data_IF_751489461940
#
_entry.id   IF_751489461940
#
_cell.length_a   1.000
_cell.length_b   1.000
_cell.length_c   1.000
_cell.angle_alpha   90.00
_cell.angle_beta   90.00
_cell.angle_gamma   90.00
#
_symmetry.space_group_name_H-M   'P 1'
#
loop_
_entity.id
_entity.type
_entity.pdbx_description
1 polymer ?
#
# COMPACT_ATOMS: atom_id res chain seq x y z
N UNK A 1 21.16 -8.31 3.51
CA UNK A 1 21.28 -9.07 4.27
C UNK A 1 19.89 -9.34 2.94
N UNK A 2 19.25 -10.48 3.27
CA UNK A 2 18.22 -10.50 2.31
C UNK A 2 16.52 -9.98 3.09
N UNK A 3 15.88 -10.16 1.69
CA UNK A 3 14.47 -9.30 2.27
C UNK A 3 13.34 -9.83 3.42
N UNK A 4 13.82 -11.15 2.69
CA UNK A 4 13.20 -12.22 4.21
C UNK A 4 13.46 -11.90 5.50
N UNK A 5 14.81 -12.06 5.66
CA UNK A 5 15.46 -11.53 7.10
C UNK A 5 15.29 -10.26 7.36
N UNK A 6 15.07 -9.35 6.40
CA UNK A 6 14.92 -7.94 6.80
C UNK A 6 13.46 -7.91 7.43
N UNK A 7 12.48 -8.19 6.35
CA UNK A 7 10.99 -7.87 6.71
C UNK A 7 10.95 -8.78 8.44
N UNK A 8 11.48 -10.19 8.44
CA UNK A 8 11.41 -11.04 9.76
C UNK A 8 11.84 -9.90 11.02
N UNK A 9 12.90 -9.54 10.86
CA UNK A 9 13.94 -8.53 12.12
C UNK A 9 12.73 -7.78 12.42
N UNK A 10 12.59 -6.79 11.42
CA UNK A 10 11.48 -5.71 11.41
C UNK A 10 10.14 -5.74 11.89
N UNK A 11 9.46 -6.73 11.52
CA UNK A 11 8.40 -6.99 12.22
C UNK A 11 8.09 -7.85 13.70
N UNK A 12 9.51 -8.24 14.34
CA UNK A 12 9.38 -8.52 15.47
C UNK A 12 9.12 -7.14 16.55
N UNK A 13 9.81 -6.06 16.48
CA UNK A 13 10.16 -5.28 16.92
C UNK A 13 8.66 -4.08 16.86
N UNK A 14 8.64 -3.79 17.98
CA UNK A 14 7.39 -2.97 18.37
C UNK A 14 7.66 -1.59 19.19
N UNK A 15 7.24 -0.08 18.22
CA UNK A 15 7.52 0.98 18.52
C UNK A 15 6.83 1.34 18.10
N UNK A 16 6.75 3.09 19.15
CA UNK A 16 5.53 3.91 19.13
C UNK A 16 5.12 4.00 17.68
N UNK A 17 3.79 4.23 17.42
CA UNK A 17 3.42 4.65 15.97
C UNK A 17 3.58 6.41 15.67
N UNK A 18 3.66 6.83 16.66
CA UNK A 18 4.63 8.30 16.36
C UNK A 18 5.52 8.22 15.10
N UNK A 19 6.62 7.13 15.73
CA UNK A 19 7.63 6.98 14.44
C UNK A 19 7.01 7.35 12.64
N UNK A 20 5.67 6.12 12.89
CA UNK A 20 5.15 6.27 11.25
C UNK A 20 4.50 7.23 11.07
N UNK A 21 3.68 8.12 11.95
CA UNK A 21 3.07 8.83 11.75
C UNK A 21 4.01 10.37 11.47
N UNK A 22 4.89 10.43 12.14
CA UNK A 22 6.09 11.74 11.70
C UNK A 22 6.33 11.62 10.64
N UNK A 23 7.01 10.00 10.07
CA UNK A 23 7.39 10.04 8.80
C UNK A 23 6.36 10.29 7.69
N UNK A 24 5.32 9.59 7.75
CA UNK A 24 4.22 9.77 6.72
C UNK A 24 3.53 10.84 7.01
N UNK A 25 3.40 11.73 7.81
CA UNK A 25 2.20 13.01 7.79
C UNK A 25 3.38 14.20 7.72
N UNK A 26 4.30 13.98 8.03
CA UNK A 26 5.33 15.43 8.33
C UNK A 26 6.76 15.25 7.39
N UNK A 27 7.59 14.12 7.43
CA UNK A 27 8.83 13.86 7.01
C UNK A 27 8.80 14.04 5.30
N UNK A 28 8.01 12.90 5.36
CA UNK A 28 8.22 12.68 3.42
C UNK A 28 6.91 14.00 2.75
N UNK A 29 6.21 14.53 3.28
CA UNK A 29 5.38 15.53 2.28
C UNK A 29 6.29 16.70 2.37
N UNK A 30 7.08 17.02 3.43
CA UNK A 30 8.18 18.12 3.77
C UNK A 30 8.92 17.87 2.47
N UNK A 31 9.60 16.59 2.08
CA UNK A 31 11.06 16.66 1.77
C UNK A 31 10.08 16.15 0.08
N UNK A 32 9.31 15.74 -0.69
CA UNK A 32 8.74 15.88 -1.57
C UNK A 32 8.02 16.44 -1.97
N UNK A 33 7.06 17.46 -1.57
CA UNK A 33 6.69 18.51 -1.80
C UNK A 33 5.35 18.27 -2.87
N UNK A 34 5.16 18.99 -3.91
CA UNK A 34 4.11 19.09 -5.49
C UNK A 34 4.92 17.71 -5.78
N UNK A 35 5.72 17.04 -5.54
CA UNK A 35 5.97 15.41 -6.14
C UNK A 35 5.69 14.70 -5.87
N UNK A 36 4.87 14.38 -4.38
CA UNK A 36 4.83 13.61 -3.49
C UNK A 36 4.34 12.46 -3.69
N UNK A 37 2.94 12.70 -4.66
CA UNK A 37 2.17 11.71 -5.38
C UNK A 37 2.89 10.59 -5.72
N UNK A 38 3.42 11.51 -7.54
CA UNK A 38 4.09 10.35 -8.02
C UNK A 38 5.18 9.48 -8.12
N UNK A 39 5.90 10.30 -6.93
CA UNK A 39 7.29 9.98 -5.93
C UNK A 39 6.48 8.85 -4.94
N UNK A 40 5.75 8.87 -4.42
CA UNK A 40 5.10 7.59 -3.38
C UNK A 40 5.23 6.37 -4.38
N UNK A 41 3.73 6.95 -5.12
CA UNK A 41 3.48 5.88 -6.39
C UNK A 41 4.35 5.08 -6.77
N UNK A 42 5.56 5.71 -7.52
CA UNK A 42 6.79 5.17 -7.50
C UNK A 42 7.41 4.22 -7.06
N UNK A 43 8.15 4.71 -5.93
CA UNK A 43 8.30 4.16 -4.75
C UNK A 43 7.55 3.31 -4.02
N UNK A 44 6.33 2.69 -4.42
CA UNK A 44 5.42 2.01 -4.14
C UNK A 44 5.91 0.42 -4.82
N UNK A 45 5.43 1.02 -5.89
CA UNK A 45 6.29 -0.10 -7.18
C UNK A 45 8.04 -0.85 -6.96
N UNK A 46 8.62 0.14 -6.73
CA UNK A 46 9.56 -0.63 -6.50
C UNK A 46 9.62 -1.39 -4.66
N UNK A 47 9.42 -0.94 -3.91
CA UNK A 47 9.41 -1.56 -2.65
C UNK A 47 8.74 -2.99 -3.41
N UNK A 48 7.40 -3.20 -3.93
CA UNK A 48 7.24 -4.60 -4.80
C UNK A 48 7.94 -5.37 -5.27
N UNK A 49 8.58 -4.42 -6.17
CA UNK A 49 10.12 -5.25 -6.68
C UNK A 49 10.77 -5.83 -5.59
N UNK A 50 11.07 -5.47 -4.38
CA UNK A 50 12.46 -5.85 -3.79
C UNK A 50 11.22 -6.91 -2.46
N UNK A 51 10.28 -6.59 -2.42
CA UNK A 51 9.62 -7.71 -1.32
C UNK A 51 8.16 -8.56 -2.41
N UNK A 52 8.67 -9.35 -2.91
CA UNK A 52 7.77 -9.95 -4.06
C UNK A 52 6.76 -10.54 -3.53
N UNK A 53 5.24 -10.61 -3.56
CA UNK A 53 4.51 -11.59 -2.71
C UNK A 53 4.00 -12.40 -4.44
N UNK A 54 3.60 -13.69 -3.54
CA UNK A 54 2.75 -15.09 -4.48
C UNK A 54 1.62 -15.05 -4.71
N UNK A 55 1.34 -14.37 -3.55
CA UNK A 55 -0.33 -14.05 -3.40
C UNK A 55 -1.34 -13.02 -2.79
N UNK A 56 -2.43 -13.16 -2.95
CA UNK A 56 -2.71 -12.02 -2.21
C UNK A 56 -3.21 -11.99 -1.19
N UNK A 57 -3.11 -13.16 0.07
CA UNK A 57 -3.28 -13.64 1.01
C UNK A 57 -1.34 -12.76 1.40
N UNK A 58 -0.77 -13.21 1.00
CA UNK A 58 0.48 -12.56 0.76
C UNK A 58 1.06 -11.29 1.42
N UNK A 59 0.35 -10.57 0.26
CA UNK A 59 0.24 -9.22 0.34
C UNK A 59 -0.51 -8.28 1.60
N UNK A 60 -1.37 -9.11 1.98
CA UNK A 60 -2.27 -8.76 3.40
C UNK A 60 -1.08 -9.51 4.24
N UNK A 61 -0.63 -10.23 3.82
CA UNK A 61 0.29 -10.38 5.49
C UNK A 61 1.33 -9.59 5.30
N UNK A 62 2.46 -9.25 4.71
CA UNK A 62 3.22 -7.62 4.26
C UNK A 62 2.66 -6.48 4.92
N UNK A 63 1.09 -6.32 4.38
CA UNK A 63 0.69 -4.86 4.95
C UNK A 63 1.01 -5.18 6.31
N UNK A 64 0.11 -5.93 6.88
CA UNK A 64 -0.15 -6.04 8.25
C UNK A 64 1.70 -6.62 9.11
N UNK A 65 2.52 -6.90 8.56
CA UNK A 65 4.05 -6.94 9.27
C UNK A 65 4.47 -5.95 9.07
N UNK A 66 4.35 -4.49 8.38
CA UNK A 66 5.45 -3.37 7.91
C UNK A 66 3.94 -2.35 8.95
N UNK A 67 2.76 -2.32 9.33
CA UNK A 67 2.11 -1.52 9.68
C UNK A 67 1.43 -0.72 8.90
N UNK A 68 1.24 -1.23 7.93
CA UNK A 68 -0.06 -0.33 6.52
C UNK A 68 -1.36 -0.61 7.04
N UNK A 69 -1.67 -1.93 7.70
CA UNK A 69 -2.65 -1.95 7.98
C UNK A 69 -3.32 -3.03 7.85
N UNK A 70 -4.95 -3.62 8.05
CA UNK A 70 -5.41 -5.08 8.09
C UNK A 70 -5.98 -4.81 6.20
N UNK A 71 -5.49 -5.67 4.95
CA UNK A 71 -5.62 -5.36 3.44
C UNK A 71 -7.13 -6.58 3.40
N UNK A 72 -7.90 -6.38 3.32
CA UNK A 72 -8.84 -7.15 2.57
C UNK A 72 -9.54 -7.47 0.74
N UNK A 73 -9.36 -8.18 0.34
CA UNK A 73 -10.53 -8.32 -0.61
C UNK A 73 -11.92 -8.30 -0.78
N UNK A 74 -12.42 -7.21 -1.23
CA UNK A 74 -13.53 -6.62 -1.66
C UNK A 74 -14.29 -7.13 -2.90
N UNK A 75 -13.80 -7.19 -4.01
CA UNK A 75 -14.41 -7.83 -4.65
C UNK A 75 -13.04 -8.32 -6.04
N UNK A 76 -13.81 -9.00 -6.94
CA UNK A 76 -12.43 -9.43 -7.82
C UNK A 76 -13.41 -9.64 -9.17
N UNK A 77 -12.91 -9.13 -9.83
CA UNK A 77 -13.85 -9.22 -11.10
C UNK A 77 -12.61 -9.04 -12.40
N UNK A 78 -13.09 -9.76 -13.89
CA UNK A 78 -11.81 -10.05 -15.13
C UNK A 78 -11.11 -9.03 -15.20
N UNK A 79 -10.95 -8.05 -15.00
CA UNK A 79 -10.06 -6.91 -15.30
C UNK A 79 -9.97 -5.81 -13.88
N UNK A 80 -10.13 -6.14 -12.37
CA UNK A 80 -9.96 -5.40 -11.74
C UNK A 80 -10.91 -6.27 -10.57
N UNK A 81 -9.40 -5.73 -8.94
CA UNK A 81 -9.83 -5.96 -8.16
C UNK A 81 -9.96 -5.09 -7.10
N UNK A 82 -10.66 -4.83 -6.31
CA UNK A 82 -11.10 -3.70 -5.02
C UNK A 82 -10.07 -4.36 -3.99
N UNK A 83 -10.00 -3.68 -3.05
CA UNK A 83 -9.30 -4.03 -1.23
C UNK A 83 -10.13 -2.84 -0.41
N UNK A 84 -9.52 -3.39 0.70
CA UNK A 84 -10.42 -2.05 1.15
C UNK A 84 -8.83 -1.80 2.48
N UNK A 85 -8.78 -1.11 2.96
CA UNK A 85 -7.56 -1.15 4.04
C UNK A 85 -8.17 -0.05 5.13
N UNK A 86 -8.29 -0.93 6.31
CA UNK A 86 -8.59 -0.45 7.67
C UNK A 86 -7.48 -0.98 9.07
N UNK A 87 -7.98 -0.16 9.86
CA UNK A 87 -7.56 -0.51 11.18
C UNK A 87 -6.89 0.56 12.05
N UNK A 88 -6.03 0.50 13.26
CA UNK A 88 -5.64 1.48 14.02
C UNK A 88 -4.66 2.54 13.31
N UNK A 89 -4.00 2.44 13.02
CA UNK A 89 -2.90 3.18 12.21
C UNK A 89 -3.69 3.46 11.13
N UNK A 90 -4.76 3.29 10.26
CA UNK A 90 -5.64 3.71 9.20
C UNK A 90 -6.23 4.75 9.99
N UNK A 91 -7.14 4.37 10.66
CA UNK A 91 -7.86 5.37 11.68
C UNK A 91 -7.00 6.77 12.49
N UNK A 92 -6.02 6.64 12.86
CA UNK A 92 -5.00 7.24 13.26
C UNK A 92 -4.12 8.66 12.05
N UNK A 93 -4.28 7.79 11.43
CA UNK A 93 -4.17 8.71 9.84
C UNK A 93 -5.01 10.00 8.99
N UNK A 94 -6.60 9.20 9.82
CA UNK A 94 -7.50 10.09 9.21
C UNK A 94 -7.66 11.31 10.61
N UNK A 95 -7.29 10.79 11.59
CA UNK A 95 -6.90 11.92 12.84
C UNK A 95 -6.70 13.11 12.71
N UNK A 96 -5.04 12.60 11.86
CA UNK A 96 -4.11 13.60 12.04
C UNK A 96 -4.38 14.39 10.54
N UNK A 97 -4.59 13.60 9.42
CA UNK A 97 -5.03 14.40 8.47
C UNK A 97 -6.60 14.10 7.94
N UNK A 98 -6.95 15.03 7.04
CA UNK A 98 -8.34 14.76 6.68
C UNK A 98 -8.36 14.25 5.35
N UNK A 99 -7.39 14.01 4.89
CA UNK A 99 -6.79 13.26 3.10
C UNK A 99 -5.83 12.81 3.47
N UNK A 100 -5.54 11.54 4.12
CA UNK A 100 -3.80 11.15 4.45
C UNK A 100 -3.83 10.29 2.80
N UNK A 101 -2.89 10.29 2.40
CA UNK A 101 -2.28 10.21 1.06
C UNK A 101 -1.87 8.29 1.14
N UNK A 102 -2.09 7.67 -0.05
CA UNK A 102 -1.81 6.17 0.11
C UNK A 102 -1.28 5.42 -1.53
N UNK A 103 -0.67 6.83 -1.63
CA UNK A 103 -0.18 6.28 -2.68
C UNK A 103 1.05 5.72 -3.05
N UNK A 104 1.87 5.03 -1.96
CA UNK A 104 2.75 4.22 -1.71
C UNK A 104 2.10 3.05 -1.60
N UNK A 105 0.93 3.02 -0.91
CA UNK A 105 0.64 1.37 -0.93
C UNK A 105 -0.33 0.89 -2.72
N UNK A 106 -0.98 2.10 -3.02
CA UNK A 106 -1.56 2.10 -4.21
C UNK A 106 -0.56 1.15 -5.35
N UNK A 107 0.97 2.09 -5.34
CA UNK A 107 2.09 1.61 -6.21
C UNK A 107 2.49 0.08 -5.72
N UNK A 108 2.51 -0.06 -4.68
CA UNK A 108 3.02 -1.13 -4.06
C UNK A 108 1.88 -2.28 -4.61
N UNK A 109 0.66 -2.13 -4.20
CA UNK A 109 -0.55 -3.15 -4.71
C UNK A 109 -0.67 -3.20 -6.38
N UNK A 110 -0.14 -2.34 -7.57
CA UNK A 110 -0.28 -2.20 -8.96
C UNK A 110 0.63 -3.27 -9.33
N UNK A 111 1.88 -3.37 -8.62
CA UNK A 111 2.95 -3.88 -8.50
C UNK A 111 3.12 -5.56 -8.87
N UNK A 112 2.41 -5.91 -7.10
CA UNK A 112 2.19 -6.77 -7.11
C UNK A 112 1.39 -7.84 -8.00
N UNK A 113 -0.04 -7.40 -8.31
CA UNK A 113 -1.46 -7.94 -8.86
C UNK A 113 -0.26 -7.81 -10.47
N UNK A 114 0.19 -7.44 -11.09
CA UNK A 114 1.19 -6.82 -11.99
C UNK A 114 2.19 -8.02 -12.42
N UNK A 115 2.69 -8.41 -11.16
CA UNK A 115 3.46 -9.24 -11.67
C UNK A 115 2.68 -11.07 -10.99
N UNK A 116 2.13 -10.64 -10.27
CA UNK A 116 1.05 -12.07 -10.13
C UNK A 116 0.11 -12.55 -12.02
N UNK A 117 -0.19 -11.79 -12.43
CA UNK A 117 -1.60 -12.15 -13.28
C UNK A 117 -0.49 -11.35 -14.56
N UNK A 118 0.50 -10.98 -14.44
CA UNK A 118 1.48 -10.75 -16.27
C UNK A 118 0.49 -9.84 -16.72
N UNK A 119 0.27 -8.75 -16.52
CA UNK A 119 -0.53 -7.50 -17.16
C UNK A 119 -0.40 -6.32 -16.38
N UNK A 120 -0.51 -5.32 -17.35
CA UNK A 120 0.38 -4.01 -16.87
C UNK A 120 -1.31 -3.80 -16.05
N UNK A 121 -0.89 -3.18 -14.49
CA UNK A 121 -1.77 -3.01 -13.60
C UNK A 121 -1.82 -1.36 -13.52
N UNK A 122 -2.60 -0.85 -13.05
CA UNK A 122 -2.97 0.61 -12.75
C UNK A 122 -3.75 0.45 -11.31
N UNK A 123 -3.28 1.13 -9.98
CA UNK A 123 -4.11 1.33 -9.00
C UNK A 123 -4.26 2.62 -8.28
N UNK A 124 -5.53 2.74 -7.88
CA UNK A 124 -6.36 4.27 -7.43
C UNK A 124 -6.50 4.12 -6.25
N UNK A 125 -6.86 5.01 -4.99
CA UNK A 125 -7.32 4.68 -4.19
C UNK A 125 -8.56 5.71 -3.78
N UNK A 126 -9.82 5.35 -2.76
CA UNK A 126 -10.72 6.65 -2.16
C UNK A 126 -10.44 6.18 -0.97
N UNK A 127 -10.20 7.56 0.09
CA UNK A 127 -10.18 7.34 1.16
C UNK A 127 -12.01 8.22 1.65
N UNK A 128 -12.08 7.24 2.75
CA UNK A 128 -13.61 7.28 3.42
C UNK A 128 -13.24 7.74 4.37
N UNK A 129 -13.40 8.70 4.83
CA UNK A 129 -13.31 9.29 6.33
C UNK A 129 -14.18 9.12 6.96
N UNK A 130 -15.31 9.26 6.63
CA UNK A 130 -16.70 8.25 7.91
C UNK A 130 -16.40 7.28 8.33
N UNK A 131 -15.78 6.37 7.57
CA UNK A 131 -15.92 4.60 7.96
C UNK A 131 -13.65 4.75 8.54
N UNK A 132 -13.10 5.67 7.87
CA UNK A 132 -12.14 6.00 8.26
C UNK A 132 -11.20 4.17 7.94
N UNK A 133 -11.79 4.41 6.37
CA UNK A 133 -11.11 3.17 5.70
C UNK A 133 -10.51 3.81 4.47
N UNK A 134 -9.93 2.88 3.58
CA UNK A 134 -9.52 3.04 2.25
C UNK A 134 -9.85 1.74 1.33
N UNK A 135 -10.12 2.56 -0.13
CA UNK A 135 -10.96 1.85 -1.13
C UNK A 135 -9.62 1.36 -2.12
N UNK A 136 -8.94 0.73 -2.22
CA UNK A 136 -8.01 0.23 -3.33
C UNK A 136 -8.28 0.05 -4.60
N UNK A 137 -8.74 0.24 -5.81
CA UNK A 137 -8.97 -0.19 -6.99
C UNK A 137 -7.65 -0.78 -7.82
N UNK A 138 -7.38 -2.11 -8.09
CA UNK A 138 -6.41 -2.51 -9.24
C UNK A 138 -6.95 -2.91 -10.45
N UNK A 139 -6.79 -1.83 -11.48
CA UNK A 139 -7.44 -2.36 -12.66
C UNK A 139 -6.39 -2.91 -13.93
N UNK A 140 -6.66 -3.43 -14.64
CA UNK A 140 -5.74 -3.72 -15.91
C UNK A 140 -6.51 -4.13 -17.06
N UNK A 141 -6.10 -4.05 -18.25
CA UNK A 141 -7.18 -4.63 -19.71
C UNK A 141 -6.37 -5.73 -19.93
N UNK A 142 -7.21 -7.15 -20.55
CA UNK A 142 -6.62 -8.42 -20.38
C UNK A 142 -5.47 -8.59 -21.53
N UNK A 143 -5.41 -7.18 -22.36
CA UNK A 143 -4.50 -7.10 -23.68
C UNK A 143 -2.93 -6.75 -23.94
N UNK A 144 -3.29 -6.64 -22.05
CA UNK A 144 -1.84 -5.30 -22.33
C UNK A 144 -0.43 -6.49 -21.43
N UNK A 145 -0.48 -7.40 -21.85
CA UNK A 145 0.05 -8.51 -21.43
C UNK A 145 1.31 -7.54 -21.06
N UNK A 146 2.71 -8.57 -20.26
CA UNK A 146 3.82 -8.26 -19.83
C UNK A 146 4.63 -8.56 -21.25
#
# INVERSE_FOLDING_TARGET
MEQIQFLEKIAEQNVPASSIMLMREWVIPELLRNHSDSVLYWSGKKLARSFPCQTIDDIALFFDRVGFGTLTILSEKSEKLEFQLSGEIVSLRFDLNSEPSYFLEAGFLAEQIQTQKQVICESVFQTKKRGKIVIFTVQWDQKDSI
#
